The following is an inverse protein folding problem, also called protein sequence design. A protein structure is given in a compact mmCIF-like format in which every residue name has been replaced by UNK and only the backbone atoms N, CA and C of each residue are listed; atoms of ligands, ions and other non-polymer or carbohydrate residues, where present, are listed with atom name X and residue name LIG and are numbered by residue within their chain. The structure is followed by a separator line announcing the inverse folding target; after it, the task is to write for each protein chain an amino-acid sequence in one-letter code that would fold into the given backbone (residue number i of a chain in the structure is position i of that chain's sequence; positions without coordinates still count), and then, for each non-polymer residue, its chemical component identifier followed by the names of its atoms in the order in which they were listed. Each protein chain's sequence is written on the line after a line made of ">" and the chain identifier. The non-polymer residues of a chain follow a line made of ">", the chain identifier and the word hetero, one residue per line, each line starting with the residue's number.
data_IF_368078664067
#
_entry.id   IF_368078664067
#
_cell.length_a   1.000
_cell.length_b   1.000
_cell.length_c   1.000
_cell.angle_alpha   90.00
_cell.angle_beta   90.00
_cell.angle_gamma   90.00
#
_symmetry.space_group_name_H-M   'P 1'
#
loop_
_entity.id
_entity.type
_entity.pdbx_description
1 polymer ?
#
# COMPACT_ATOMS: atom_id res chain seq x y z
N UNK A 1 9.08 8.91 11.15
CA UNK A 1 8.63 10.30 10.73
C UNK A 1 7.54 10.36 11.61
N UNK A 2 7.58 12.37 11.77
CA UNK A 2 6.21 12.42 12.67
C UNK A 2 4.76 12.51 12.47
N UNK A 3 4.67 11.97 10.92
CA UNK A 3 3.39 11.69 10.35
C UNK A 3 2.99 10.45 10.30
N UNK A 4 4.05 9.16 10.33
CA UNK A 4 3.88 8.33 10.64
C UNK A 4 3.87 7.80 11.82
N UNK A 5 4.21 8.52 13.15
CA UNK A 5 3.97 8.51 14.22
C UNK A 5 2.27 8.88 15.04
N UNK A 6 2.00 9.77 13.65
CA UNK A 6 0.69 10.63 14.06
C UNK A 6 -0.51 9.35 13.14
N UNK A 7 -0.32 9.04 12.46
CA UNK A 7 -0.81 8.02 11.69
C UNK A 7 -0.82 6.94 12.66
N UNK A 8 0.01 6.19 13.59
CA UNK A 8 -0.16 5.19 14.54
C UNK A 8 -0.98 5.73 15.51
N UNK A 9 -0.66 6.90 16.04
CA UNK A 9 -1.74 7.27 17.05
C UNK A 9 -3.59 6.96 16.63
N UNK A 10 -3.50 7.30 15.12
CA UNK A 10 -4.77 7.83 14.75
C UNK A 10 -5.17 6.00 14.57
N UNK A 11 -4.63 4.78 14.54
CA UNK A 11 -4.87 3.32 14.37
C UNK A 11 -4.73 3.11 15.44
N UNK A 12 -4.17 3.39 16.24
CA UNK A 12 -4.32 2.87 18.10
C UNK A 12 -5.78 3.19 18.62
N UNK A 13 -6.31 4.52 18.69
CA UNK A 13 -7.04 5.50 18.92
C UNK A 13 -8.67 4.53 17.97
N UNK A 14 -8.32 4.24 16.82
CA UNK A 14 -9.32 3.50 15.88
C UNK A 14 -9.62 1.90 16.72
N UNK A 15 -8.71 1.55 16.95
CA UNK A 15 -8.15 -0.03 17.53
C UNK A 15 -9.18 -0.03 18.89
N UNK A 16 -8.70 1.27 19.82
CA UNK A 16 -9.32 1.56 21.21
C UNK A 16 -10.83 1.66 21.61
N UNK A 17 -11.68 2.12 20.32
CA UNK A 17 -12.82 2.47 20.20
C UNK A 17 -13.92 1.40 20.19
N UNK A 18 -13.29 -0.27 19.81
CA UNK A 18 -14.18 -1.59 19.69
C UNK A 18 -14.08 -1.72 21.15
N UNK A 19 -15.29 -1.78 21.75
CA UNK A 19 -15.51 -2.93 23.21
C UNK A 19 -15.52 -4.27 23.38
N UNK A 20 -16.16 -5.26 21.84
CA UNK A 20 -16.38 -5.98 22.27
C UNK A 20 -15.65 -6.71 20.90
N UNK A 21 -15.92 -6.00 19.60
CA UNK A 21 -15.59 -7.08 18.34
C UNK A 21 -14.68 -6.08 17.70
N UNK A 22 -13.68 -6.25 17.16
CA UNK A 22 -12.89 -5.38 16.15
C UNK A 22 -12.80 -6.33 14.88
N UNK A 23 -13.06 -6.03 13.84
CA UNK A 23 -12.71 -6.39 12.32
C UNK A 23 -12.08 -5.29 11.76
N UNK A 24 -10.71 -5.90 11.11
CA UNK A 24 -9.97 -5.16 9.91
C UNK A 24 -9.79 -5.96 8.65
N UNK A 25 -10.25 -5.01 7.94
CA UNK A 25 -10.47 -5.68 6.20
C UNK A 25 -9.47 -4.86 5.56
N UNK A 26 -8.86 -5.37 4.49
CA UNK A 26 -8.11 -4.53 3.28
C UNK A 26 -8.46 -4.68 1.95
N UNK A 27 -8.66 -3.99 0.99
CA UNK A 27 -8.90 -4.03 -0.16
C UNK A 27 -7.42 -4.08 -0.86
N UNK A 28 -7.40 -5.29 -1.57
CA UNK A 28 -5.77 -4.93 -2.67
C UNK A 28 -6.28 -4.35 -3.60
N UNK A 29 -7.25 -4.04 -4.20
CA UNK A 29 -8.04 -2.87 -5.41
C UNK A 29 -9.20 -1.99 -5.05
N UNK A 30 -8.84 -0.96 -4.79
CA UNK A 30 -9.71 0.08 -4.62
C UNK A 30 -9.79 1.58 -5.89
N UNK A 31 -11.14 1.73 -5.98
CA UNK A 31 -11.88 3.20 -7.43
C UNK A 31 -10.85 4.14 -6.04
N UNK A 32 -10.37 5.22 -6.18
CA UNK A 32 -10.26 6.27 -5.69
C UNK A 32 -10.17 7.42 -7.13
N UNK A 33 -10.85 8.58 -6.47
CA UNK A 33 -10.98 9.35 -7.33
C UNK A 33 -10.73 9.13 -9.10
N UNK A 34 -11.50 7.97 -9.52
CA UNK A 34 -11.89 7.66 -11.00
C UNK A 34 -10.78 6.97 -11.39
N UNK A 35 -9.87 7.19 -10.54
CA UNK A 35 -8.67 5.77 -10.80
C UNK A 35 -8.31 4.15 -10.07
N UNK A 36 -8.45 3.58 -10.45
CA UNK A 36 -8.60 2.07 -9.63
C UNK A 36 -7.07 2.10 -9.84
N UNK A 37 -6.52 1.81 -8.06
CA UNK A 37 -5.50 1.60 -7.36
C UNK A 37 -5.30 0.35 -6.72
N UNK A 38 -4.07 -0.29 -6.60
CA UNK A 38 -3.73 -1.70 -6.11
C UNK A 38 -2.92 -1.01 -4.38
N UNK A 39 -3.23 -1.13 -3.98
CA UNK A 39 -2.89 -0.96 -2.58
C UNK A 39 -2.39 -2.30 -1.68
N UNK A 40 -0.91 -2.16 -0.96
CA UNK A 40 -0.22 -3.17 -0.11
C UNK A 40 -1.02 -2.59 1.06
N UNK A 41 -1.10 -4.22 1.57
CA UNK A 41 -1.59 -4.04 3.33
C UNK A 41 -0.82 -3.05 4.21
N UNK A 42 -1.44 -2.67 5.11
CA UNK A 42 -0.75 -1.37 6.05
C UNK A 42 0.25 -2.04 6.75
N UNK A 43 1.32 -1.39 6.84
CA UNK A 43 2.31 -1.69 7.80
C UNK A 43 1.53 -2.03 9.37
N UNK A 44 0.83 -1.43 9.75
CA UNK A 44 0.23 -1.52 10.82
C UNK A 44 -0.49 -2.83 11.15
N UNK A 45 -1.34 -3.57 10.19
CA UNK A 45 -1.60 -4.96 10.24
C UNK A 45 -0.60 -5.92 10.72
N UNK A 46 0.81 -5.90 10.10
CA UNK A 46 1.76 -5.83 10.36
C UNK A 46 2.17 -6.33 11.61
N UNK A 47 2.07 -5.15 12.22
CA UNK A 47 2.46 -5.00 13.39
C UNK A 47 1.68 -5.56 14.72
N UNK A 48 0.42 -6.11 14.64
CA UNK A 48 -0.27 -6.61 15.42
C UNK A 48 -0.12 -8.21 15.27
N UNK A 49 -0.11 -8.75 16.55
CA UNK A 49 0.72 -10.32 16.91
C UNK A 49 -0.32 -11.12 16.67
N UNK A 50 0.47 -11.74 15.28
CA UNK A 50 -0.96 -13.13 15.01
C UNK A 50 -1.52 -14.09 15.85
N UNK A 51 -1.13 -14.00 17.47
CA UNK A 51 -1.95 -14.85 18.12
C UNK A 51 -3.01 -13.84 18.54
N UNK A 52 -3.54 -12.89 18.61
CA UNK A 52 -5.00 -11.95 18.77
C UNK A 52 -5.03 -11.76 17.49
N UNK A 53 -4.76 -12.37 16.55
CA UNK A 53 -5.36 -12.18 15.01
C UNK A 53 -6.20 -13.62 14.41
N UNK A 54 -7.85 -13.27 14.43
CA UNK A 54 -8.48 -14.34 13.65
C UNK A 54 -8.79 -14.06 12.16
N UNK A 55 -8.18 -14.30 11.31
CA UNK A 55 -7.71 -14.02 9.96
C UNK A 55 -9.05 -15.02 9.38
N UNK A 56 -10.30 -14.30 8.71
CA UNK A 56 -11.50 -14.69 8.05
C UNK A 56 -10.86 -15.08 6.70
N UNK A 57 -9.84 -15.58 6.22
CA UNK A 57 -10.17 -15.50 4.14
C UNK A 57 -11.34 -15.62 3.93
N UNK A 58 -11.99 -14.50 3.10
CA UNK A 58 -13.06 -14.73 2.50
C UNK A 58 -13.35 -15.93 1.37
N UNK A 59 -14.29 -17.03 1.73
CA UNK A 59 -14.45 -18.08 1.14
C UNK A 59 -15.11 -17.61 -0.49
N UNK A 60 -13.60 -17.46 -1.27
CA UNK A 60 -14.06 -16.98 -2.77
C UNK A 60 -12.87 -16.50 -3.58
N UNK A 61 -12.40 -17.43 -3.93
CA UNK A 61 -11.41 -17.72 -5.10
C UNK A 61 -10.14 -16.53 -5.58
N UNK A 62 -9.29 -16.65 -4.86
CA UNK A 62 -7.70 -16.33 -5.58
C UNK A 62 -6.63 -17.03 -4.47
N UNK A 63 -6.17 -18.08 -4.66
CA UNK A 63 -5.01 -18.44 -4.25
C UNK A 63 -3.81 -17.98 -4.18
N UNK A 64 -3.73 -16.40 -3.15
CA UNK A 64 -2.78 -15.73 -2.98
C UNK A 64 -1.63 -16.26 -2.04
N UNK A 65 -0.96 -17.17 -2.33
CA UNK A 65 -0.04 -17.39 -1.22
C UNK A 65 0.62 -16.45 -0.36
N UNK A 66 -0.07 -16.18 0.87
CA UNK A 66 0.95 -15.06 1.31
C UNK A 66 2.18 -15.41 1.59
N UNK A 67 2.94 -14.37 0.57
CA UNK A 67 4.49 -14.06 0.66
C UNK A 67 4.76 -13.04 1.57
N UNK A 68 4.34 -13.22 2.81
CA UNK A 68 4.70 -12.93 4.49
C UNK A 68 5.29 -13.60 4.67
N UNK A 69 6.26 -14.15 4.45
CA UNK A 69 6.93 -15.84 5.53
C UNK A 69 6.86 -14.87 6.54
N UNK A 70 6.01 -15.41 7.42
CA UNK A 70 6.22 -15.92 8.90
C UNK A 70 6.80 -17.05 8.74
N UNK A 71 8.14 -17.23 9.92
CA UNK A 71 9.24 -18.13 9.85
C UNK A 71 8.91 -19.39 9.94
N UNK A 72 8.08 -20.43 8.93
CA UNK A 72 8.19 -21.81 9.12
C UNK A 72 9.11 -22.42 7.55
N UNK A 73 10.07 -23.00 7.17
CA UNK A 73 11.18 -23.56 6.46
C UNK A 73 10.31 -24.77 6.54
N UNK A 74 9.37 -25.53 5.75
CA UNK A 74 8.95 -26.35 5.05
C UNK A 74 9.40 -26.81 3.96
N UNK A 75 10.48 -27.10 3.05
CA UNK A 75 10.73 -27.47 2.52
C UNK A 75 9.68 -28.54 1.47
N UNK A 76 8.51 -27.87 1.04
CA UNK A 76 8.12 -28.83 0.09
C UNK A 76 8.26 -28.04 -1.45
N UNK A 77 9.06 -28.97 -2.33
CA UNK A 77 9.21 -28.83 -3.89
C UNK A 77 7.95 -28.63 -4.49
N UNK A 78 7.29 -27.55 -5.27
CA UNK A 78 6.40 -27.50 -6.19
C UNK A 78 7.29 -26.96 -7.76
N UNK A 79 6.27 -26.91 -8.62
CA UNK A 79 6.59 -26.62 -10.09
C UNK A 79 6.74 -25.57 -10.27
N UNK A 80 7.34 -24.90 -11.58
CA UNK A 80 7.45 -23.38 -11.86
C UNK A 80 6.45 -22.88 -12.28
N UNK A 81 5.91 -21.70 -11.85
CA UNK A 81 4.27 -21.21 -12.41
C UNK A 81 4.86 -19.98 -13.24
N UNK A 82 4.03 -21.19 -14.68
CA UNK A 82 3.76 -20.46 -16.04
C UNK A 82 2.76 -18.81 -15.41
N UNK A 83 3.05 -17.83 -16.64
CA UNK A 83 2.52 -16.61 -17.15
C UNK A 83 2.26 -15.72 -16.07
N UNK A 84 3.46 -14.57 -15.36
CA UNK A 84 2.62 -13.28 -14.76
C UNK A 84 1.77 -12.70 -15.64
N UNK A 85 0.71 -12.57 -14.82
CA UNK A 85 -0.34 -11.36 -15.14
C UNK A 85 0.29 -10.00 -14.84
N UNK A 86 0.47 -9.24 -15.87
CA UNK A 86 1.18 -8.03 -15.76
C UNK A 86 0.58 -6.67 -15.41
N UNK A 87 0.69 -6.51 -13.51
CA UNK A 87 0.37 -5.28 -12.66
C UNK A 87 1.01 -4.24 -13.37
N UNK A 88 0.57 -3.96 -14.59
CA UNK A 88 1.34 -2.39 -15.34
C UNK A 88 0.11 -1.56 -14.50
N UNK A 89 -0.08 -1.23 -13.66
CA UNK A 89 -0.32 -0.70 -12.35
C UNK A 89 1.12 -0.11 -11.52
N UNK A 90 1.82 0.75 -11.87
CA UNK A 90 2.71 1.01 -11.11
C UNK A 90 2.88 1.34 -9.80
N UNK A 91 3.86 1.73 -9.14
CA UNK A 91 4.12 1.87 -7.69
C UNK A 91 2.92 3.30 -7.19
N UNK A 92 3.28 4.38 -8.24
CA UNK A 92 2.54 5.20 -8.16
C UNK A 92 1.00 5.51 -8.12
N UNK A 93 0.50 5.32 -7.82
CA UNK A 93 -1.52 5.25 -8.60
C UNK A 93 -1.55 7.10 -7.86
N UNK A 94 -2.94 7.17 -8.21
CA UNK A 94 -3.58 8.54 -8.22
C UNK A 94 -3.87 8.11 -6.80
N UNK A 95 -4.00 8.80 -6.10
CA UNK A 95 -4.33 9.07 -4.55
C UNK A 95 -3.13 8.52 -3.41
N UNK A 96 -2.21 8.35 -3.63
CA UNK A 96 -1.41 6.98 -3.29
C UNK A 96 0.21 8.30 -2.54
N UNK A 97 0.31 8.51 -1.35
CA UNK A 97 0.75 8.93 -0.24
C UNK A 97 2.36 8.96 -1.04
N UNK A 98 3.17 10.06 -1.44
CA UNK A 98 4.57 9.73 -1.62
C UNK A 98 5.07 10.80 -0.55
N UNK A 99 6.25 10.27 -0.46
CA UNK A 99 7.53 11.52 0.56
C UNK A 99 8.84 11.33 -0.34
N UNK A 100 8.70 12.71 -0.54
CA UNK A 100 9.90 13.37 -1.26
C UNK A 100 10.70 14.12 -0.28
N UNK A 101 12.09 13.65 -0.62
CA UNK A 101 13.43 13.89 0.53
C UNK A 101 13.44 15.81 0.47
N UNK A 102 12.70 16.22 -0.40
CA UNK A 102 12.81 18.29 -0.59
C UNK A 102 11.70 18.71 -0.49
N UNK A 103 10.62 17.71 -0.62
CA UNK A 103 9.20 18.53 -0.80
C UNK A 103 8.23 17.84 0.35
N UNK A 104 8.99 17.12 1.39
CA UNK A 104 7.99 16.48 2.30
C UNK A 104 6.78 15.53 1.72
N UNK A 105 5.70 14.70 2.71
CA UNK A 105 4.70 14.27 2.22
C UNK A 105 3.64 15.09 1.15
N UNK A 106 3.18 14.41 0.14
CA UNK A 106 2.35 14.36 -1.39
C UNK A 106 1.67 13.58 -1.53
N UNK A 107 0.63 13.48 -1.97
CA UNK A 107 -0.51 12.74 -2.57
C UNK A 107 -0.12 12.88 -3.75
N UNK A 108 -0.73 11.77 -4.71
CA UNK A 108 -0.67 11.70 -6.02
C UNK A 108 -1.90 12.47 -6.68
N UNK A 109 -1.89 13.02 -7.27
CA UNK A 109 -3.08 13.89 -7.79
C UNK A 109 -3.64 13.43 -9.53
N UNK A 110 -2.38 12.84 -10.10
CA UNK A 110 -2.51 12.65 -11.49
C UNK A 110 -1.53 12.02 -12.11
N UNK A 111 -1.51 11.37 -13.08
CA UNK A 111 -0.40 10.19 -13.38
C UNK A 111 -0.67 10.25 -14.83
N UNK A 112 0.67 11.03 -15.48
CA UNK A 112 1.03 11.49 -16.84
C UNK A 112 1.75 10.54 -17.16
N UNK A 113 1.72 10.26 -18.32
CA UNK A 113 3.08 9.10 -19.35
C UNK A 113 2.83 7.56 -19.47
N UNK A 114 4.01 6.89 -20.53
CA UNK A 114 3.97 5.63 -20.81
C UNK A 114 5.12 4.99 -19.56
N UNK A 115 5.50 4.29 -19.52
CA UNK A 115 5.98 2.97 -18.14
C UNK A 115 7.56 4.10 -18.47
N UNK A 116 8.07 4.01 -19.58
CA UNK A 116 9.35 4.72 -19.26
C UNK A 116 9.50 6.42 -19.05
N UNK A 117 8.41 6.83 -18.78
CA UNK A 117 8.74 8.11 -19.03
C UNK A 117 7.21 8.46 -18.16
N UNK A 118 7.16 7.89 -16.56
CA UNK A 118 6.10 7.88 -16.06
C UNK A 118 6.07 9.48 -15.11
N UNK A 119 5.36 10.36 -15.56
CA UNK A 119 5.21 11.63 -14.64
C UNK A 119 4.22 11.76 -13.48
N UNK A 120 4.91 12.07 -12.66
CA UNK A 120 2.97 12.08 -11.62
C UNK A 120 3.20 13.50 -11.03
N UNK A 121 1.73 14.01 -11.32
CA UNK A 121 1.89 15.20 -10.16
C UNK A 121 1.23 14.57 -8.79
N UNK A 122 2.09 15.26 -8.01
CA UNK A 122 1.94 15.22 -6.53
C UNK A 122 1.56 16.38 -6.22
N UNK A 123 0.91 16.32 -4.99
CA UNK A 123 0.31 17.71 -4.54
C UNK A 123 1.01 17.67 -3.18
N UNK A 124 1.85 18.28 -2.56
CA UNK A 124 3.05 18.49 -1.31
C UNK A 124 2.29 19.30 -0.30
N UNK A 125 2.22 18.97 0.83
CA UNK A 125 1.94 19.93 2.00
C UNK A 125 2.48 20.97 1.75
N UNK A 126 3.76 20.97 1.71
CA UNK A 126 5.02 22.16 2.21
C UNK A 126 4.87 22.85 0.68
N UNK A 127 4.77 22.41 -0.29
CA UNK A 127 5.26 22.88 -1.50
C UNK A 127 4.68 23.19 -2.80
N UNK A 128 3.06 22.68 -2.37
CA UNK A 128 1.41 22.66 -3.51
C UNK A 128 2.09 21.50 -4.55
N UNK A 129 1.01 21.67 -5.68
CA UNK A 129 1.13 20.94 -6.96
C UNK A 129 2.31 20.81 -7.24
N UNK A 130 3.35 19.55 -7.95
CA UNK A 130 4.38 19.80 -8.69
C UNK A 130 4.51 18.68 -9.65
N UNK A 131 4.71 18.59 -10.62
CA UNK A 131 4.58 17.78 -11.74
C UNK A 131 6.57 17.35 -11.61
N UNK A 132 6.50 15.55 -11.34
CA UNK A 132 7.81 15.27 -11.15
C UNK A 132 7.42 13.77 -12.32
N UNK A 133 8.99 13.22 -12.51
CA UNK A 133 9.23 12.46 -12.86
C UNK A 133 9.55 11.18 -12.60
N UNK A 134 9.12 10.56 -12.38
CA UNK A 134 9.77 8.95 -11.05
C UNK A 134 10.94 8.89 -11.47
N UNK A 135 11.13 8.38 -12.58
CA UNK A 135 12.90 8.14 -12.84
C UNK A 135 13.83 8.77 -12.12
N UNK A 136 13.38 10.52 -11.55
CA UNK A 136 14.07 11.16 -11.26
C UNK A 136 14.01 11.94 -9.72
N UNK A 137 13.05 11.69 -9.32
CA UNK A 137 12.05 12.12 -8.48
C UNK A 137 12.34 11.77 -6.90
N UNK A 138 13.16 10.64 -6.94
CA UNK A 138 13.47 9.43 -5.78
C UNK A 138 12.13 9.84 -4.77
N UNK A 139 11.20 9.10 -5.02
CA UNK A 139 9.48 9.16 -4.00
C UNK A 139 9.81 7.92 -3.63
N UNK A 140 9.32 8.13 -2.56
CA UNK A 140 9.34 6.92 -1.62
C UNK A 140 7.43 6.96 -1.50
N UNK A 141 7.09 6.10 -1.88
CA UNK A 141 5.70 5.57 -1.44
C UNK A 141 5.52 5.14 -0.12
N UNK A 142 4.84 5.71 0.45
CA UNK A 142 3.91 5.30 1.72
C UNK A 142 2.79 4.54 1.95
#
# INVERSE_FOLDING_TARGET
>A
TEEFEEERRLCYVGITRAKSRLMLTNARRRRIYGNICNYQPSDFLTAIPVEVLEMEMAAGGYEARPSYAYGRRLAVALPEPVARVSAENGEYCVGTKVLHPKFGSGVVVNREGNADDLKVVVFFKKAGKKKLAVNHANLIVV
#
